data_IF_681706841987
#
_entry.id   IF_681706841987
#
_cell.length_a   1.000
_cell.length_b   1.000
_cell.length_c   1.000
_cell.angle_alpha   90.00
_cell.angle_beta   90.00
_cell.angle_gamma   90.00
#
_symmetry.space_group_name_H-M   'P 1'
#
loop_
_entity.id
_entity.type
_entity.pdbx_description
1 polymer ?
#
# COMPACT_ATOMS: atom_id res chain seq x y z
N UNK A 1 8.61 0.20 7.16
CA UNK A 1 8.24 0.14 5.57
C UNK A 1 9.71 -0.06 5.19
N UNK A 2 9.99 -1.30 4.09
CA UNK A 2 11.20 -1.63 3.75
C UNK A 2 11.41 -1.40 2.27
N UNK A 3 11.98 -0.87 1.47
CA UNK A 3 12.45 -0.88 -0.07
C UNK A 3 13.08 -2.41 -0.46
N UNK A 4 12.78 -3.13 -1.66
CA UNK A 4 12.87 -4.02 -1.88
C UNK A 4 13.81 -4.47 -3.15
N UNK A 5 13.64 -2.96 -3.71
CA UNK A 5 14.50 -2.47 -4.85
C UNK A 5 13.37 -3.37 -5.89
N UNK A 6 13.66 -2.37 -7.54
CA UNK A 6 13.03 -2.87 -8.53
C UNK A 6 11.59 -2.42 -8.99
N UNK A 7 11.40 -1.33 -7.62
CA UNK A 7 10.23 -0.58 -7.78
C UNK A 7 9.31 -1.70 -6.84
N UNK A 8 9.58 -2.34 -5.91
CA UNK A 8 8.86 -3.03 -4.48
C UNK A 8 9.04 -2.35 -3.41
N UNK A 9 7.65 -2.39 -2.61
CA UNK A 9 7.96 -1.80 -1.53
C UNK A 9 7.15 -2.47 -0.45
N UNK A 10 7.57 -3.11 0.58
CA UNK A 10 6.81 -4.10 1.42
C UNK A 10 6.49 -2.91 2.67
N UNK A 11 5.07 -3.32 2.91
CA UNK A 11 4.59 -2.31 4.14
C UNK A 11 4.17 -2.73 5.13
N UNK A 12 4.54 -2.71 6.05
CA UNK A 12 3.89 -3.88 7.72
C UNK A 12 3.22 -2.77 8.10
N UNK A 13 1.60 -2.91 8.25
CA UNK A 13 0.72 -2.06 8.99
C UNK A 13 -0.43 -3.30 9.97
N UNK A 14 -0.56 -2.64 11.01
CA UNK A 14 -1.39 -3.17 11.66
C UNK A 14 -2.89 -2.63 11.49
N UNK A 15 -3.98 -3.66 10.71
CA UNK A 15 -5.18 -3.40 10.59
C UNK A 15 -5.87 -3.19 11.91
N UNK A 16 -7.09 -2.05 11.92
CA UNK A 16 -7.94 -2.48 13.20
C UNK A 16 -9.37 -2.50 12.74
N UNK A 17 -9.83 -3.32 13.33
CA UNK A 17 -11.47 -3.79 12.62
C UNK A 17 -11.97 -3.34 14.18
N UNK A 18 -13.33 -2.20 14.00
CA UNK A 18 -14.28 -2.25 14.79
C UNK A 18 -15.25 -2.36 14.96
N UNK A 19 -15.83 -3.29 15.39
CA UNK A 19 -17.40 -3.92 15.27
C UNK A 19 -18.19 -3.87 16.85
N UNK A 20 -18.75 -2.43 16.82
CA UNK A 20 -19.38 -2.42 17.79
C UNK A 20 -18.25 -1.53 19.40
N UNK A 21 -18.78 -2.43 20.48
CA UNK A 21 -17.68 -2.58 21.54
C UNK A 21 -16.58 -3.56 21.26
N UNK A 22 -16.30 -4.00 20.21
CA UNK A 22 -15.17 -4.90 20.11
C UNK A 22 -14.09 -4.52 18.84
N UNK A 23 -12.54 -4.29 19.05
CA UNK A 23 -11.52 -3.98 18.26
C UNK A 23 -10.39 -4.99 18.41
N UNK A 24 -10.73 -5.43 16.89
CA UNK A 24 -9.95 -6.46 16.77
C UNK A 24 -8.30 -5.99 16.05
N UNK A 25 -7.28 -5.76 16.31
CA UNK A 25 -5.62 -5.72 15.67
C UNK A 25 -5.04 -6.97 15.29
N UNK A 26 -5.02 -7.06 13.72
CA UNK A 26 -4.57 -7.77 13.05
C UNK A 26 -2.79 -7.40 12.49
N UNK A 27 -2.05 -7.50 12.41
CA UNK A 27 -0.65 -7.47 11.77
C UNK A 27 -0.88 -8.08 10.30
N UNK A 28 -0.33 -7.37 9.79
CA UNK A 28 -0.30 -7.46 7.95
C UNK A 28 0.79 -6.72 7.22
N UNK A 29 1.51 -7.60 5.84
CA UNK A 29 2.21 -7.30 5.06
C UNK A 29 1.63 -7.06 4.20
N UNK A 30 2.44 -5.40 3.56
CA UNK A 30 1.38 -5.16 2.11
C UNK A 30 2.80 -5.51 1.05
N UNK A 31 2.99 -6.76 0.11
CA UNK A 31 3.79 -6.05 -0.80
C UNK A 31 3.43 -5.74 -2.36
N UNK A 32 3.90 -4.70 -2.24
CA UNK A 32 3.33 -3.04 -3.57
C UNK A 32 4.75 -3.17 -4.22
N UNK A 33 4.16 -3.62 -6.22
CA UNK A 33 5.23 -3.28 -6.77
C UNK A 33 4.29 -2.05 -7.70
N UNK A 34 5.02 -1.21 -7.75
CA UNK A 34 4.95 0.33 -8.11
C UNK A 34 5.59 0.78 -9.67
N UNK A 35 5.29 1.41 -10.30
CA UNK A 35 5.96 2.32 -11.06
C UNK A 35 5.58 3.65 -11.14
N UNK A 36 6.92 4.50 -11.46
CA UNK A 36 6.97 6.02 -11.91
C UNK A 36 6.79 6.04 -13.22
N UNK A 37 5.44 6.70 -13.66
CA UNK A 37 5.37 6.80 -15.26
C UNK A 37 5.10 8.23 -15.18
N UNK A 38 5.94 9.13 -15.65
CA UNK A 38 5.99 10.69 -14.91
C UNK A 38 4.96 11.04 -15.19
N UNK A 39 4.64 11.95 -15.12
CA UNK A 39 3.12 13.40 -14.81
C UNK A 39 2.01 13.00 -15.56
N UNK A 40 0.67 12.38 -14.99
CA UNK A 40 -0.39 12.15 -15.53
C UNK A 40 -1.01 13.20 -16.40
N UNK A 41 -1.54 13.12 -17.69
CA UNK A 41 -1.70 13.80 -18.40
C UNK A 41 -2.71 15.14 -18.54
N UNK A 42 -3.59 14.48 -17.66
CA UNK A 42 -4.60 15.04 -16.90
C UNK A 42 -4.79 15.71 -15.89
N UNK A 43 -5.19 16.92 -15.71
CA UNK A 43 -4.32 18.22 -14.74
C UNK A 43 -5.17 17.83 -13.12
N UNK A 44 -6.30 17.35 -13.68
CA UNK A 44 -7.10 16.64 -12.30
C UNK A 44 -6.61 15.90 -11.52
N UNK A 45 -6.04 14.69 -12.36
CA UNK A 45 -5.15 13.54 -12.08
C UNK A 45 -3.94 13.95 -11.19
N UNK A 46 -3.46 14.97 -11.89
CA UNK A 46 -1.65 15.53 -11.26
C UNK A 46 -1.64 15.94 -10.01
N UNK A 47 -3.17 16.53 -9.13
CA UNK A 47 -3.37 16.96 -8.39
C UNK A 47 -3.25 15.99 -7.36
N UNK A 48 -4.17 14.75 -7.77
CA UNK A 48 -3.92 13.79 -6.37
C UNK A 48 -2.16 13.04 -6.58
N UNK A 49 -1.92 13.39 -8.10
CA UNK A 49 -0.78 12.04 -7.85
C UNK A 49 0.47 13.03 -9.00
N UNK A 50 0.97 13.63 -8.02
CA UNK A 50 1.57 14.67 -8.74
C UNK A 50 3.13 14.18 -9.20
N UNK A 51 3.02 13.10 -8.96
CA UNK A 51 4.86 12.38 -9.14
C UNK A 51 4.31 10.76 -9.90
N UNK A 52 2.84 10.62 -10.71
CA UNK A 52 2.74 9.22 -11.37
C UNK A 52 3.04 8.31 -10.86
N UNK A 53 2.66 8.09 -9.93
CA UNK A 53 3.06 7.01 -9.00
C UNK A 53 1.61 5.91 -9.53
N UNK A 54 2.20 4.69 -10.06
CA UNK A 54 1.07 3.66 -10.33
C UNK A 54 1.44 2.15 -9.85
N UNK A 55 0.37 1.81 -8.71
CA UNK A 55 0.36 0.56 -8.37
C UNK A 55 0.17 -0.73 -9.48
N UNK A 56 1.31 -1.32 -9.83
CA UNK A 56 1.58 -2.86 -11.11
C UNK A 56 0.34 -4.01 -10.15
N UNK A 57 0.99 -4.22 -8.65
CA UNK A 57 0.22 -5.40 -7.95
C UNK A 57 0.13 -4.97 -6.54
N UNK A 58 -0.55 -5.16 -5.92
CA UNK A 58 -0.98 -5.52 -4.33
C UNK A 58 -1.38 -6.98 -3.60
N UNK A 59 -0.36 -6.89 -3.41
CA UNK A 59 -0.55 -8.27 -2.58
C UNK A 59 -0.56 -7.84 -0.81
N UNK A 60 -1.74 -8.18 0.12
CA UNK A 60 -1.24 -8.17 1.58
C UNK A 60 -1.61 -9.18 2.13
N UNK A 61 -0.80 -10.32 3.06
CA UNK A 61 -0.64 -11.05 3.45
C UNK A 61 -0.82 -10.64 5.43
N UNK A 62 -1.94 -11.49 5.96
CA UNK A 62 -2.07 -11.08 7.33
C UNK A 62 -1.00 -11.78 7.75
N UNK A 63 -0.12 -11.04 8.69
CA UNK A 63 0.87 -12.17 9.90
C UNK A 63 -0.07 -12.87 10.57
N UNK A 64 -0.06 -14.05 10.45
CA UNK A 64 -1.21 -15.04 11.21
C UNK A 64 -0.12 -15.11 12.39
N UNK A 65 -0.40 -15.04 13.83
CA UNK A 65 0.10 -15.27 14.82
C UNK A 65 0.46 -16.60 15.52
N UNK A 66 1.80 -16.96 15.12
CA UNK A 66 1.89 -18.82 15.32
C UNK A 66 1.76 -19.08 17.18
#
# INVERSE_FOLDING_TARGET
>A
MSFLGGNVAQVYFTKESVTGSNSTKTDAVATIKYKVDGTPSKEVDRFKNPLGYQVESYRADVEVPQ
#
